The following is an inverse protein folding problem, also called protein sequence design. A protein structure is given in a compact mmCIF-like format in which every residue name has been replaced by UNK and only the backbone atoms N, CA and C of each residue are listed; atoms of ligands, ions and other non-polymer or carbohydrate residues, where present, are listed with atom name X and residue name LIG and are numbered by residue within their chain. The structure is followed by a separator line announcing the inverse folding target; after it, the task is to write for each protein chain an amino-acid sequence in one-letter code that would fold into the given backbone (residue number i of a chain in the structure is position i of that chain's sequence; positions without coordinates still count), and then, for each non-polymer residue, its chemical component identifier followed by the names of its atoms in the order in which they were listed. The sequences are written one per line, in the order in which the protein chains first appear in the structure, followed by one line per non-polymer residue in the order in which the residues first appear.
data_IF_563362499145
#
_entry.id   IF_563362499145
#
_cell.length_a   1.000
_cell.length_b   1.000
_cell.length_c   1.000
_cell.angle_alpha   90.00
_cell.angle_beta   90.00
_cell.angle_gamma   90.00
#
_symmetry.space_group_name_H-M   'P 1'
#
loop_
_entity.id
_entity.type
_entity.pdbx_description
1 polymer ?
#
# COMPACT_ATOMS: atom_id res chain seq x y z
N UNK A 1 -34.50 -17.45 4.13
CA UNK A 1 -33.29 -16.68 3.39
C UNK A 1 -31.85 -16.28 4.47
N UNK A 2 -32.05 -15.94 5.72
CA UNK A 2 -31.13 -15.42 6.56
C UNK A 2 -30.31 -16.82 6.54
N UNK A 3 -30.76 -18.15 7.22
CA UNK A 3 -29.49 -19.54 7.09
C UNK A 3 -28.87 -19.66 5.93
N UNK A 4 -28.92 -19.74 4.91
CA UNK A 4 -28.76 -19.76 3.10
C UNK A 4 -27.62 -19.06 3.07
N UNK A 5 -27.94 -17.23 3.90
CA UNK A 5 -27.25 -16.19 3.60
C UNK A 5 -26.10 -16.53 4.19
N UNK A 6 -25.97 -16.80 5.95
CA UNK A 6 -24.98 -17.20 6.79
C UNK A 6 -24.45 -17.73 6.39
N UNK A 7 -24.46 -19.04 6.02
CA UNK A 7 -23.99 -20.49 5.08
C UNK A 7 -22.84 -19.73 4.34
N UNK A 8 -23.65 -19.08 3.02
CA UNK A 8 -22.62 -18.39 2.28
C UNK A 8 -21.72 -17.91 2.33
N UNK A 9 -22.15 -16.60 3.26
CA UNK A 9 -20.73 -15.85 3.94
C UNK A 9 -20.12 -16.23 4.54
N UNK A 10 -20.12 -17.57 5.39
CA UNK A 10 -19.21 -18.06 6.15
C UNK A 10 -18.50 -19.26 5.27
N UNK A 11 -19.54 -19.94 4.27
CA UNK A 11 -18.04 -20.62 3.09
C UNK A 11 -17.65 -19.98 2.49
N UNK A 12 -18.26 -18.90 1.73
CA UNK A 12 -16.94 -17.25 1.33
C UNK A 12 -15.68 -16.82 1.78
N UNK A 13 -15.69 -16.95 3.24
CA UNK A 13 -14.44 -16.21 3.88
C UNK A 13 -13.67 -17.70 4.26
N UNK A 14 -14.45 -18.68 4.39
CA UNK A 14 -13.64 -19.74 4.93
C UNK A 14 -12.97 -20.48 3.38
N UNK A 15 -13.24 -20.23 2.19
CA UNK A 15 -12.68 -20.65 1.13
C UNK A 15 -11.69 -19.54 0.83
N UNK A 16 -11.87 -17.69 1.14
CA UNK A 16 -11.04 -17.03 0.52
C UNK A 16 -9.58 -17.25 1.64
N UNK A 17 -10.10 -17.86 3.00
CA UNK A 17 -8.99 -18.11 3.87
C UNK A 17 -8.26 -19.45 3.31
N UNK A 18 -8.50 -20.30 2.89
CA UNK A 18 -8.58 -21.45 2.35
C UNK A 18 -7.42 -21.41 0.83
N UNK A 19 -7.76 -20.37 0.01
CA UNK A 19 -7.14 -19.97 -1.10
C UNK A 19 -5.83 -19.16 -0.61
N UNK A 20 -6.18 -18.02 0.44
CA UNK A 20 -4.63 -17.41 0.74
C UNK A 20 -3.65 -17.86 1.52
N UNK A 21 -4.05 -18.92 2.16
CA UNK A 21 -3.24 -20.41 3.05
C UNK A 21 -2.21 -21.07 2.34
N UNK A 22 -3.62 -21.67 0.87
CA UNK A 22 -2.63 -22.22 0.41
C UNK A 22 -1.86 -21.57 -0.70
N UNK A 23 -2.04 -20.12 -1.08
CA UNK A 23 -1.38 -19.41 -1.96
C UNK A 23 -0.12 -19.65 -1.51
N UNK A 24 0.22 -18.77 0.12
CA UNK A 24 1.10 -18.50 1.03
C UNK A 24 2.31 -20.15 1.10
N UNK A 25 1.38 -20.87 0.85
CA UNK A 25 2.55 -22.46 1.05
C UNK A 25 2.90 -22.85 -0.29
N UNK A 26 2.72 -22.50 -1.49
CA UNK A 26 3.05 -22.94 -3.12
C UNK A 26 3.34 -21.58 -3.32
N UNK A 27 3.71 -20.56 -2.94
CA UNK A 27 4.28 -19.44 -3.14
C UNK A 27 3.45 -18.53 -4.13
N UNK A 28 2.45 -18.18 -4.34
CA UNK A 28 1.80 -17.51 -5.57
C UNK A 28 1.03 -16.28 -4.55
N UNK A 29 1.04 -14.92 -5.65
CA UNK A 29 0.58 -14.04 -4.99
C UNK A 29 -1.44 -14.15 -4.93
N UNK A 30 -1.68 -14.53 -3.68
CA UNK A 30 -2.92 -15.16 -3.44
C UNK A 30 -4.10 -13.79 -4.27
N UNK A 31 -3.70 -12.55 -4.84
CA UNK A 31 -4.19 -11.90 -5.65
C UNK A 31 -4.59 -12.33 -7.03
N UNK A 32 -3.93 -13.22 -7.30
CA UNK A 32 -4.30 -13.89 -8.82
C UNK A 32 -5.23 -14.73 -8.36
N UNK A 33 -5.26 -15.80 -7.13
CA UNK A 33 -6.33 -16.83 -7.46
C UNK A 33 -7.46 -16.48 -6.61
N UNK A 34 -7.45 -15.08 -6.09
CA UNK A 34 -8.89 -14.11 -5.37
C UNK A 34 -9.47 -13.59 -6.49
N UNK A 35 -8.90 -12.86 -7.81
CA UNK A 35 -9.24 -12.39 -8.93
C UNK A 35 -10.10 -13.24 -9.64
N UNK A 36 -9.11 -14.48 -10.30
CA UNK A 36 -10.08 -15.44 -11.41
C UNK A 36 -10.72 -15.94 -10.66
N UNK A 37 -10.67 -16.29 -9.61
CA UNK A 37 -12.42 -17.36 -8.34
C UNK A 37 -13.43 -16.37 -8.59
N UNK A 38 -13.47 -15.08 -8.38
CA UNK A 38 -14.37 -14.05 -8.96
C UNK A 38 -14.61 -14.11 -10.23
N UNK A 39 -13.51 -14.23 -11.52
CA UNK A 39 -13.93 -14.22 -12.71
C UNK A 39 -14.72 -15.28 -13.67
N UNK A 40 -14.07 -16.79 -12.65
CA UNK A 40 -14.65 -18.06 -12.59
C UNK A 40 -15.88 -17.88 -12.33
N UNK A 41 -16.58 -17.28 -11.40
CA UNK A 41 -17.80 -17.16 -10.31
C UNK A 41 -18.70 -16.12 -11.07
N UNK A 42 -18.66 -15.64 -12.11
CA UNK A 42 -19.20 -14.65 -12.87
C UNK A 42 -20.37 -15.68 -13.59
N UNK A 43 -19.99 -15.99 -14.55
CA UNK A 43 -20.53 -17.31 -15.50
C UNK A 43 -20.97 -18.19 -14.98
N UNK A 44 -20.60 -18.61 -13.68
CA UNK A 44 -21.14 -19.90 -13.25
C UNK A 44 -22.05 -19.28 -12.44
N UNK A 45 -22.69 -18.44 -11.98
CA UNK A 45 -23.50 -17.53 -10.85
C UNK A 45 -24.78 -17.46 -12.03
N UNK A 46 -24.35 -16.86 -13.13
CA UNK A 46 -24.82 -16.40 -14.12
C UNK A 46 -25.91 -17.84 -14.98
N UNK A 47 -24.93 -18.63 -15.14
CA UNK A 47 -25.65 -20.03 -15.16
C UNK A 47 -26.53 -20.44 -14.94
N UNK A 48 -26.58 -20.48 -13.61
CA UNK A 48 -27.39 -20.97 -12.28
C UNK A 48 -28.63 -19.92 -12.02
N UNK A 49 -28.85 -18.34 -12.88
CA UNK A 49 -29.91 -17.72 -13.02
C UNK A 49 -29.55 -16.48 -11.83
N UNK A 50 -28.18 -16.40 -11.28
CA UNK A 50 -27.67 -15.32 -10.00
C UNK A 50 -27.06 -14.76 -10.43
N UNK A 51 -27.55 -13.09 -10.42
CA UNK A 51 -26.73 -12.52 -10.93
C UNK A 51 -26.47 -10.87 -9.38
N UNK A 52 -25.66 -10.84 -8.73
CA UNK A 52 -24.74 -10.15 -7.92
C UNK A 52 -24.80 -8.52 -8.03
N UNK A 53 -26.01 -8.15 -8.74
CA UNK A 53 -26.09 -6.92 -8.86
C UNK A 53 -25.75 -6.17 -7.82
N UNK A 54 -25.61 -6.35 -6.57
CA UNK A 54 -25.28 -5.60 -5.65
C UNK A 54 -23.59 -5.58 -5.44
N UNK A 55 -22.71 -5.94 -6.27
CA UNK A 55 -21.20 -6.02 -6.13
C UNK A 55 -20.58 -4.64 -6.92
N UNK A 56 -21.29 -4.10 -7.79
CA UNK A 56 -20.71 -2.98 -8.03
C UNK A 56 -20.85 -1.52 -6.82
N UNK A 57 -21.51 -1.73 -5.89
CA UNK A 57 -21.89 -0.82 -5.16
C UNK A 57 -20.96 -1.80 -3.43
N UNK A 58 -20.98 -2.50 -3.73
CA UNK A 58 -20.10 -3.00 -2.41
C UNK A 58 -18.79 -2.73 -2.99
N UNK A 59 -17.86 -2.72 -4.33
CA UNK A 59 -16.71 -2.85 -4.66
C UNK A 59 -15.89 -1.55 -4.02
N UNK A 60 -16.48 0.03 -4.31
CA UNK A 60 -16.19 1.01 -3.54
C UNK A 60 -16.47 1.32 -1.97
N UNK A 61 -17.37 0.58 -1.44
CA UNK A 61 -17.11 0.94 0.41
C UNK A 61 -16.03 -0.06 0.36
N UNK A 62 -16.05 -1.40 0.34
CA UNK A 62 -15.22 -2.70 1.01
C UNK A 62 -13.96 -2.00 0.36
N UNK A 63 -13.52 -1.37 -0.65
CA UNK A 63 -12.47 -0.78 -1.29
C UNK A 63 -11.69 -0.03 -0.37
N UNK A 64 -12.71 1.34 0.12
CA UNK A 64 -12.23 2.06 0.98
C UNK A 64 -12.23 1.68 2.10
N UNK A 65 -13.03 0.52 2.78
CA UNK A 65 -12.78 -0.02 4.05
C UNK A 65 -11.15 -0.51 4.06
N UNK A 66 -10.98 -1.32 3.37
CA UNK A 66 -9.70 -2.20 2.91
C UNK A 66 -8.51 -1.13 2.77
N UNK A 67 -8.55 0.31 2.15
CA UNK A 67 -7.65 1.17 2.22
C UNK A 67 -7.61 1.73 3.51
N UNK A 68 -8.38 1.93 3.95
CA UNK A 68 -8.00 2.90 5.52
C UNK A 68 -7.63 1.51 6.87
N UNK A 69 -7.68 0.70 6.31
CA UNK A 69 -6.99 -1.03 6.70
C UNK A 69 -5.76 -1.06 6.84
N UNK A 70 -5.39 -1.05 5.00
CA UNK A 70 -3.88 -1.22 5.17
C UNK A 70 -3.06 0.22 4.79
N UNK A 71 -3.40 1.32 5.03
CA UNK A 71 -2.99 2.28 5.25
C UNK A 71 -2.12 2.24 7.29
N UNK A 72 -3.53 2.11 7.97
CA UNK A 72 -3.27 1.54 9.17
C UNK A 72 -1.75 0.68 9.60
N UNK A 73 -2.52 -0.46 8.97
CA UNK A 73 -1.71 -1.76 9.43
C UNK A 73 -0.49 -1.46 8.68
N UNK A 74 0.11 -0.36 7.83
CA UNK A 74 1.18 -0.19 7.06
C UNK A 74 1.86 0.89 7.96
N UNK A 75 1.24 1.82 9.31
CA UNK A 75 1.41 2.76 10.14
C UNK A 75 1.80 2.38 11.63
N UNK A 76 1.23 1.40 11.44
CA UNK A 76 1.50 0.73 12.64
C UNK A 76 2.68 -0.59 12.44
N UNK A 77 3.41 -0.91 11.39
CA UNK A 77 4.48 -1.67 10.96
C UNK A 77 5.86 -0.94 11.08
N UNK A 78 5.80 0.80 11.25
CA UNK A 78 6.13 1.70 10.86
C UNK A 78 7.42 1.24 11.96
N UNK A 79 8.89 0.61 12.11
CA UNK A 79 9.48 0.59 13.45
C UNK A 79 10.45 2.00 13.04
N UNK A 80 9.95 3.15 14.00
CA UNK A 80 10.59 4.28 13.76
C UNK A 80 12.18 4.04 14.44
N UNK A 81 13.08 3.51 14.43
CA UNK A 81 14.40 3.28 15.05
C UNK A 81 15.55 4.44 14.62
N UNK A 82 15.81 4.72 15.54
CA UNK A 82 17.11 6.07 14.39
C UNK A 82 17.97 5.20 14.05
N UNK A 83 18.69 4.01 14.10
CA UNK A 83 19.84 3.33 13.17
C UNK A 83 18.85 3.22 11.99
N UNK A 84 17.97 3.41 11.42
CA UNK A 84 17.57 2.95 10.20
C UNK A 84 17.17 4.38 9.07
N UNK A 85 16.81 5.53 9.99
CA UNK A 85 16.75 6.67 9.42
C UNK A 85 17.18 6.85 8.10
N UNK A 86 18.43 6.54 7.70
CA UNK A 86 18.91 6.75 6.67
C UNK A 86 18.61 5.58 5.64
N UNK A 87 18.04 4.46 5.51
CA UNK A 87 17.71 3.89 4.77
C UNK A 87 15.74 3.77 4.65
N UNK A 88 15.56 5.16 5.53
CA UNK A 88 13.62 5.22 5.46
C UNK A 88 14.34 6.14 4.39
N UNK A 89 14.97 7.41 4.49
CA UNK A 89 15.14 8.66 3.30
C UNK A 89 15.98 8.17 1.85
N UNK A 90 16.27 6.91 2.20
CA UNK A 90 17.02 6.65 0.80
C UNK A 90 15.72 5.87 -0.12
N UNK A 91 15.00 5.03 0.84
CA UNK A 91 13.83 4.23 0.22
C UNK A 91 12.48 5.59 -0.30
N UNK A 92 12.45 6.47 0.58
CA UNK A 92 11.70 7.35 0.40
C UNK A 92 11.90 8.57 -0.38
N UNK A 93 13.34 8.53 -0.97
CA UNK A 93 13.50 9.58 -2.38
C UNK A 93 13.47 8.46 -3.75
N UNK A 94 13.75 6.96 -3.41
CA UNK A 94 13.53 6.25 -4.72
C UNK A 94 12.34 5.98 -5.21
N UNK A 95 11.57 5.30 -3.61
CA UNK A 95 9.59 5.64 -4.28
C UNK A 95 9.35 6.85 -4.44
N UNK A 96 9.61 8.17 -4.34
CA UNK A 96 9.14 9.72 -4.68
C UNK A 96 9.76 9.47 -6.53
N UNK A 97 11.18 9.92 -6.63
CA UNK A 97 11.33 9.35 -8.25
C UNK A 97 11.03 8.64 -8.57
N UNK A 98 10.87 6.96 -8.03
CA UNK A 98 10.27 6.46 -8.76
C UNK A 98 8.50 6.84 -9.10
N UNK A 99 7.98 7.14 -8.68
CA UNK A 99 6.06 7.63 -8.81
C UNK A 99 6.64 9.12 -9.61
N UNK A 100 7.30 9.76 -9.60
CA UNK A 100 7.59 11.17 -10.32
C UNK A 100 7.74 10.57 -11.80
N UNK A 101 8.55 9.63 -11.83
CA UNK A 101 9.01 8.82 -13.12
C UNK A 101 8.06 8.35 -14.15
N UNK A 102 6.91 7.41 -12.83
CA UNK A 102 6.46 6.66 -13.77
C UNK A 102 5.11 7.68 -14.09
N UNK A 103 4.59 8.64 -13.37
CA UNK A 103 3.74 9.61 -13.51
C UNK A 103 3.92 10.40 -14.87
N UNK A 104 5.33 10.88 -15.11
CA UNK A 104 5.48 11.59 -16.22
C UNK A 104 5.11 11.14 -17.29
N UNK A 105 6.08 9.77 -17.36
CA UNK A 105 5.68 9.00 -18.92
C UNK A 105 4.60 8.42 -19.12
N UNK A 106 3.10 8.04 -17.81
CA UNK A 106 2.31 7.91 -17.86
C UNK A 106 1.28 8.96 -18.45
N UNK A 107 1.41 9.83 -18.10
CA UNK A 107 0.45 10.97 -18.05
C UNK A 107 1.40 11.67 -19.65
N UNK A 108 2.11 11.90 -19.86
CA UNK A 108 2.75 12.18 -20.98
C UNK A 108 2.24 11.19 -22.16
N UNK A 109 2.16 9.82 -21.92
CA UNK A 109 1.11 8.62 -23.17
C UNK A 109 0.19 8.98 -22.79
N UNK A 110 -0.70 9.30 -21.80
CA UNK A 110 -2.41 9.50 -21.82
C UNK A 110 -2.78 10.97 -22.30
N UNK A 111 -1.75 11.64 -22.51
CA UNK A 111 -2.23 13.33 -23.42
C UNK A 111 -2.27 12.67 -24.65
N UNK A 112 -1.03 12.16 -24.91
CA UNK A 112 -0.71 12.05 -26.51
C UNK A 112 -1.77 11.03 -27.11
N UNK A 113 -2.62 9.92 -26.28
CA UNK A 113 -3.52 8.62 -27.03
C UNK A 113 -4.52 9.11 -26.92
N UNK A 114 -5.13 9.94 -25.49
CA UNK A 114 -6.49 10.03 -25.05
C UNK A 114 -7.09 11.67 -24.60
N UNK A 115 -6.36 12.55 -25.06
CA UNK A 115 -6.85 14.29 -25.24
C UNK A 115 -6.80 14.80 -24.05
N UNK A 116 -5.82 14.09 -23.07
CA UNK A 116 -6.75 14.48 -21.60
C UNK A 116 -6.22 15.76 -21.45
N UNK A 117 -6.95 16.78 -20.66
CA UNK A 117 -6.26 17.61 -19.99
C UNK A 117 -4.40 17.65 -18.94
N UNK A 118 -3.66 18.11 -18.92
CA UNK A 118 -2.50 17.91 -17.73
C UNK A 118 -3.06 17.30 -16.21
N UNK A 119 -3.85 17.62 -15.89
CA UNK A 119 -4.49 17.46 -14.70
C UNK A 119 -5.08 15.65 -14.53
N UNK A 120 -5.87 15.41 -15.77
CA UNK A 120 -6.81 14.45 -15.81
C UNK A 120 -5.80 13.26 -16.23
N UNK A 121 -4.80 13.59 -16.91
CA UNK A 121 -3.68 12.93 -17.61
C UNK A 121 -2.59 12.29 -16.11
N UNK A 122 -2.76 13.39 -15.36
CA UNK A 122 -1.93 13.00 -13.92
C UNK A 122 -2.76 12.29 -12.59
N UNK A 123 -4.24 12.49 -13.06
CA UNK A 123 -5.10 11.62 -12.27
C UNK A 123 -5.01 10.26 -12.61
N UNK A 124 -5.23 9.75 -14.08
CA UNK A 124 -4.98 8.94 -14.51
C UNK A 124 -3.93 8.06 -14.55
N UNK A 125 -2.57 8.56 -14.72
CA UNK A 125 -1.34 8.03 -14.50
C UNK A 125 -1.05 7.51 -12.91
N UNK A 126 -1.05 8.39 -12.07
CA UNK A 126 -1.29 8.34 -10.57
C UNK A 126 -1.70 6.19 -9.99
N UNK A 127 -2.60 6.26 -10.06
CA UNK A 127 -2.81 4.64 -9.99
C UNK A 127 -2.23 3.73 -10.37
N UNK A 128 -1.31 3.94 -11.60
CA UNK A 128 -0.53 3.26 -12.06
C UNK A 128 1.13 3.41 -11.41
N UNK A 129 1.21 4.29 -11.01
CA UNK A 129 2.66 4.95 -10.59
C UNK A 129 2.70 4.13 -9.22
N UNK A 130 1.93 3.69 -8.84
CA UNK A 130 1.73 3.14 -7.18
C UNK A 130 2.21 2.09 -6.75
N UNK A 131 3.06 1.50 -6.08
CA UNK A 131 3.49 -0.24 -5.68
C UNK A 131 2.64 -0.14 -4.70
N UNK A 132 1.86 -1.24 -4.74
CA UNK A 132 0.83 -1.89 -3.67
C UNK A 132 1.39 -2.61 -2.44
N UNK A 133 1.31 -1.94 -1.80
CA UNK A 133 1.67 -2.67 -0.16
C UNK A 133 1.18 -3.83 0.22
N UNK A 134 -0.06 -3.82 0.24
CA UNK A 134 -0.61 -5.19 0.23
C UNK A 134 -0.46 -6.24 -0.84
N UNK A 135 0.01 -6.25 -1.94
CA UNK A 135 1.17 -7.36 -2.29
C UNK A 135 2.37 -7.56 -2.40
N UNK A 136 3.11 -6.31 -2.28
CA UNK A 136 4.46 -6.71 -2.34
C UNK A 136 4.86 -7.19 -0.66
N UNK A 137 4.40 -6.67 -0.12
CA UNK A 137 4.94 -6.97 1.59
C UNK A 137 4.94 -8.46 1.45
N UNK A 138 3.48 -9.17 1.69
CA UNK A 138 3.41 -10.58 1.63
C UNK A 138 3.65 -11.46 0.76
N UNK A 139 4.50 -10.80 -0.29
CA UNK A 139 5.13 -11.64 -1.38
C UNK A 139 6.21 -11.38 -1.21
N UNK A 140 7.03 -10.37 -0.47
CA UNK A 140 8.27 -10.57 -0.09
C UNK A 140 9.33 -11.23 0.86
N UNK A 141 8.41 -12.18 1.36
CA UNK A 141 8.43 -13.03 2.75
C UNK A 141 9.87 -14.59 2.34
N UNK A 142 9.74 -14.37 0.73
CA UNK A 142 11.11 -14.94 0.98
C UNK A 142 12.78 -14.63 0.21
N UNK A 143 12.59 -12.87 0.69
CA UNK A 143 13.61 -12.20 0.69
C UNK A 143 14.53 -12.31 1.61
N UNK A 144 15.60 -11.97 1.80
CA UNK A 144 16.52 -11.53 2.70
C UNK A 144 15.99 -10.24 3.65
N UNK A 145 16.00 -10.68 5.11
CA UNK A 145 15.63 -9.49 6.07
C UNK A 145 16.08 -7.71 5.43
N UNK A 146 16.83 -7.86 5.17
CA UNK A 146 17.73 -6.30 4.62
C UNK A 146 16.64 -6.25 3.42
N UNK A 147 16.47 -6.91 2.01
CA UNK A 147 15.94 -6.87 1.09
C UNK A 147 14.33 -6.37 1.53
N UNK A 148 13.88 -7.30 1.63
CA UNK A 148 12.06 -7.64 2.81
C UNK A 148 11.88 -6.00 3.36
N UNK A 149 12.65 -5.92 3.64
CA UNK A 149 12.78 -4.38 4.73
C UNK A 149 12.60 -3.05 3.86
N UNK A 150 13.46 -3.05 2.80
CA UNK A 150 13.86 -2.27 1.85
C UNK A 150 11.96 -2.23 1.03
N UNK A 151 11.86 -3.21 0.79
CA UNK A 151 10.10 -3.65 0.42
C UNK A 151 9.15 -3.06 0.67
N UNK A 152 9.25 -3.28 2.31
CA UNK A 152 8.06 -3.26 3.09
C UNK A 152 8.00 -1.13 2.94
N UNK A 153 9.36 -0.12 3.00
CA UNK A 153 9.62 0.82 3.02
C UNK A 153 9.11 1.86 1.91
N UNK A 154 9.72 1.18 0.61
CA UNK A 154 9.69 1.50 -0.70
C UNK A 154 7.96 1.61 -1.00
N UNK A 155 7.26 0.39 -0.83
CA UNK A 155 5.95 -0.07 -1.43
C UNK A 155 4.95 0.86 -0.33
N UNK A 156 4.97 1.05 0.82
CA UNK A 156 4.29 1.86 1.88
C UNK A 156 4.76 3.51 1.91
N UNK A 157 5.56 3.46 1.64
CA UNK A 157 5.79 5.16 0.98
C UNK A 157 5.88 5.45 -0.34
N UNK A 158 5.53 4.70 -1.10
CA UNK A 158 5.30 5.01 -2.62
C UNK A 158 3.42 5.15 -2.50
N UNK A 159 2.73 4.34 -1.63
CA UNK A 159 1.37 4.26 -1.28
C UNK A 159 0.91 5.49 -0.69
N UNK A 160 1.86 5.88 0.78
CA UNK A 160 1.17 7.58 0.56
C UNK A 160 1.34 8.55 0.12
N UNK A 161 2.81 8.43 -0.95
CA UNK A 161 3.24 9.27 -2.06
C UNK A 161 1.91 9.54 -2.56
N UNK A 162 1.62 8.44 -3.49
CA UNK A 162 0.67 8.68 -4.41
C UNK A 162 -0.79 8.83 -4.19
N UNK A 163 -1.05 8.22 -2.66
CA UNK A 163 -2.55 8.89 -3.01
C UNK A 163 -2.99 10.24 -1.90
N UNK A 164 -1.57 10.72 -1.22
CA UNK A 164 -1.69 12.38 -1.05
C UNK A 164 -1.46 12.98 -2.77
N UNK A 165 -1.05 12.79 -3.59
CA UNK A 165 -0.38 13.32 -4.55
C UNK A 165 -1.86 13.04 -5.76
N UNK A 166 -2.76 11.88 -5.22
CA UNK A 166 -3.91 12.02 -6.54
C UNK A 166 -5.38 12.65 -5.82
N UNK A 167 -5.24 12.55 -4.37
CA UNK A 167 -6.62 13.38 -3.95
C UNK A 167 -6.27 14.75 -3.77
N UNK A 168 -4.79 14.96 -3.25
CA UNK A 168 -4.76 16.67 -3.96
C UNK A 168 -4.95 17.13 -4.91
N UNK A 169 -4.94 16.28 -5.96
CA UNK A 169 -5.22 16.62 -7.65
C UNK A 169 -6.67 16.87 -7.48
N UNK A 170 -7.34 16.00 -7.06
CA UNK A 170 -8.72 15.37 -7.06
C UNK A 170 -9.35 16.36 -6.93
N UNK A 171 -9.04 17.39 -5.64
CA UNK A 171 -9.55 19.07 -5.04
C UNK A 171 -9.28 20.25 -5.54
N UNK A 172 -8.62 19.57 -6.88
CA UNK A 172 -8.27 20.71 -7.12
C UNK A 172 -9.12 21.50 -8.48
N UNK A 173 -8.89 22.98 -9.00
CA UNK A 173 -10.12 23.50 -9.84
C UNK A 173 -9.42 22.81 -11.44
N UNK A 174 -8.39 21.74 -11.46
CA UNK A 174 -7.98 21.54 -12.59
C UNK A 174 -6.97 22.30 -13.41
N UNK A 175 -6.09 23.52 -12.36
CA UNK A 175 -4.69 23.92 -12.93
C UNK A 175 -3.87 23.30 -11.99
N UNK A 176 -2.57 23.19 -12.64
CA UNK A 176 -1.46 22.57 -11.95
C UNK A 176 -1.09 24.09 -10.90
N UNK A 177 -1.13 24.96 -11.78
CA UNK A 177 -0.57 26.18 -10.67
C UNK A 177 -1.64 26.43 -8.91
N UNK A 178 -3.20 26.03 -9.51
CA UNK A 178 -3.69 25.77 -8.41
C UNK A 178 -3.97 25.21 -7.41
N UNK A 179 -3.19 23.58 -7.89
CA UNK A 179 -3.06 22.27 -7.31
C UNK A 179 -1.97 22.76 -6.30
N UNK A 180 -0.81 23.28 -7.05
CA UNK A 180 0.39 23.64 -6.15
C UNK A 180 0.47 24.85 -5.11
N UNK A 181 -0.84 25.51 -5.36
CA UNK A 181 -1.55 26.76 -4.44
C UNK A 181 -2.39 26.33 -3.44
N UNK A 182 -2.84 25.20 -4.10
CA UNK A 182 -3.47 24.49 -3.15
C UNK A 182 -3.30 23.43 -2.34
N UNK A 183 -1.63 23.06 -2.65
CA UNK A 183 -0.82 21.95 -2.02
C UNK A 183 -0.08 22.94 -0.90
N UNK A 184 0.22 23.97 -1.38
CA UNK A 184 1.22 25.14 -0.45
C UNK A 184 -0.11 25.70 1.14
N UNK A 185 -1.05 26.17 -0.08
CA UNK A 185 -1.79 26.80 1.66
C UNK A 185 -2.64 26.48 2.04
N UNK A 186 -3.86 25.80 1.56
CA UNK A 186 -5.09 25.17 1.86
C UNK A 186 -4.73 24.00 2.20
N UNK A 187 -3.65 23.14 1.53
CA UNK A 187 -2.98 21.51 2.16
C UNK A 187 -2.26 22.20 2.83
N UNK A 188 -1.61 22.62 3.48
CA UNK A 188 -0.91 22.88 4.68
C UNK A 188 -2.04 23.12 5.45
N UNK A 189 -2.80 23.94 5.61
CA UNK A 189 -3.93 24.32 6.17
C UNK A 189 -4.57 22.89 6.84
N UNK A 190 -4.80 22.15 5.59
CA UNK A 190 -5.51 21.12 5.85
C UNK A 190 -4.86 19.69 6.30
N UNK A 191 -3.62 19.96 5.93
CA UNK A 191 -2.40 19.16 6.71
C UNK A 191 -2.69 19.03 8.31
N UNK A 192 -2.49 20.35 8.84
CA UNK A 192 -2.44 20.95 10.26
C UNK A 192 -3.60 20.28 11.02
N UNK A 193 -4.49 20.60 10.06
CA UNK A 193 -6.59 20.59 10.65
C UNK A 193 -6.13 18.36 10.86
N UNK A 194 -6.08 17.76 9.82
CA UNK A 194 -5.90 16.56 9.26
C UNK A 194 -5.09 15.84 10.57
N UNK A 195 -3.67 16.51 11.44
CA UNK A 195 -2.68 16.46 12.38
C UNK A 195 -3.97 16.81 13.71
N UNK A 196 -4.03 17.71 13.75
CA UNK A 196 -4.86 18.12 15.19
C UNK A 196 -6.46 17.57 15.22
N UNK A 197 -6.85 16.89 14.09
CA UNK A 197 -7.61 16.25 14.65
C UNK A 197 -7.17 14.36 14.61
N UNK A 198 -6.14 13.74 14.49
CA UNK A 198 -5.14 12.92 14.48
C UNK A 198 -5.05 12.84 15.78
N UNK A 199 -4.17 13.68 16.67
CA UNK A 199 -3.85 14.02 17.98
C UNK A 199 -5.55 14.03 18.73
N UNK A 200 -6.34 14.97 18.51
CA UNK A 200 -7.43 14.89 18.81
C UNK A 200 -7.91 13.33 19.52
N UNK A 201 -8.24 12.52 18.07
CA UNK A 201 -8.73 11.22 18.25
C UNK A 201 -7.94 10.60 19.24
N UNK A 202 -6.72 10.33 19.00
CA UNK A 202 -5.26 9.65 20.15
C UNK A 202 -6.07 10.20 21.69
N UNK A 203 -6.37 11.05 21.92
CA UNK A 203 -6.21 12.00 23.10
C UNK A 203 -7.73 11.58 23.98
N UNK A 204 -8.27 11.39 23.33
CA UNK A 204 -9.92 10.69 23.46
C UNK A 204 -9.56 9.35 23.36
N UNK A 205 -8.91 8.49 22.22
CA UNK A 205 -8.84 7.32 23.13
C UNK A 205 -7.99 6.83 24.12
N UNK A 206 -6.81 7.74 24.69
CA UNK A 206 -5.90 7.07 25.49
C UNK A 206 -6.85 7.99 27.03
N UNK A 207 -7.47 8.46 26.87
CA UNK A 207 -8.99 8.95 27.98
C UNK A 207 -9.32 7.42 28.15
N UNK A 208 -10.17 6.67 27.47
CA UNK A 208 -11.39 6.21 27.34
C UNK A 208 -10.78 4.95 28.19
N UNK A 209 -11.30 4.71 29.36
CA UNK A 209 -10.93 3.72 30.38
C UNK A 209 -11.90 2.62 30.30
N UNK A 210 -11.45 1.38 29.46
CA UNK A 210 -12.59 0.45 29.04
C UNK A 210 -12.16 -0.94 28.85
N UNK A 211 -12.62 -2.05 28.87
CA UNK A 211 -12.11 -3.47 28.89
C UNK A 211 -12.11 -4.06 27.51
N UNK A 212 -13.03 -3.48 26.43
CA UNK A 212 -13.06 -3.38 24.63
C UNK A 212 -12.86 -1.74 24.15
N UNK A 213 -10.84 -1.72 24.10
CA UNK A 213 -10.20 -1.14 23.22
C UNK A 213 -10.45 -0.87 21.88
N UNK A 214 -10.16 -1.81 21.31
CA UNK A 214 -10.22 -2.33 20.06
C UNK A 214 -11.25 -1.34 19.28
N UNK A 215 -12.75 -2.34 19.55
CA UNK A 215 -13.54 -1.85 18.52
C UNK A 215 -14.18 -0.22 18.39
N UNK A 216 -14.12 0.53 19.93
CA UNK A 216 -14.17 2.14 19.55
C UNK A 216 -12.52 2.69 18.99
N UNK A 217 -11.34 2.14 18.90
CA UNK A 217 -10.69 2.86 18.38
C UNK A 217 -10.96 2.45 16.34
N UNK A 218 -11.57 1.29 15.94
CA UNK A 218 -11.60 1.33 14.07
C UNK A 218 -12.89 2.46 14.15
N UNK A 219 -13.73 2.30 14.96
CA UNK A 219 -15.04 3.25 15.15
C UNK A 219 -14.38 4.66 14.81
N UNK A 220 -14.03 5.26 15.78
CA UNK A 220 -13.11 6.18 15.73
C UNK A 220 -12.42 6.96 14.68
N UNK A 221 -11.64 5.74 14.14
CA UNK A 221 -10.73 5.64 12.67
C UNK A 221 -11.65 5.87 11.49
N UNK A 222 -12.54 5.14 11.27
CA UNK A 222 -13.35 5.22 10.06
C UNK A 222 -14.27 6.61 10.20
N UNK A 223 -14.82 7.52 11.76
CA UNK A 223 -15.12 8.57 11.72
C UNK A 223 -14.30 9.55 10.91
N UNK A 224 -13.24 9.23 11.61
CA UNK A 224 -11.79 10.38 11.32
C UNK A 224 -11.36 10.56 9.60
N UNK A 225 -11.76 9.23 9.28
CA UNK A 225 -12.04 9.10 7.31
C UNK A 225 -13.12 10.18 7.17
N UNK A 226 -13.93 9.31 7.19
CA UNK A 226 -15.60 9.70 7.05
C UNK A 226 -15.64 11.16 7.32
N UNK A 227 -14.99 11.99 8.05
CA UNK A 227 -14.85 13.21 8.81
C UNK A 227 -13.94 14.26 7.66
N UNK A 228 -12.95 13.59 7.43
CA UNK A 228 -11.60 14.09 6.81
C UNK A 228 -12.36 14.70 5.36
N UNK A 229 -13.10 12.98 4.65
CA UNK A 229 -13.57 13.45 3.64
C UNK A 229 -15.01 14.51 3.13
N UNK A 230 -15.77 14.11 4.50
CA UNK A 230 -16.63 15.49 4.27
C UNK A 230 -16.00 17.13 4.55
N UNK A 231 -15.37 17.13 5.22
CA UNK A 231 -13.98 18.43 5.19
C UNK A 231 -13.27 18.76 3.90
N UNK A 232 -12.89 18.15 3.40
CA UNK A 232 -12.42 18.25 2.15
C UNK A 232 -10.77 17.40 1.97
N UNK A 233 -10.69 17.04 3.47
CA UNK A 233 -9.12 16.83 3.65
C UNK A 233 -8.40 15.60 3.52
N UNK A 234 -7.16 15.29 3.37
CA UNK A 234 -6.66 13.88 3.20
C UNK A 234 -6.95 12.88 3.82
N UNK A 235 -7.82 12.34 3.62
CA UNK A 235 -8.85 11.50 5.08
C UNK A 235 -7.57 9.83 5.21
N UNK A 236 -6.86 9.64 4.37
CA UNK A 236 -5.82 8.48 4.57
C UNK A 236 -4.73 9.49 5.00
N UNK A 237 -4.21 10.33 5.16
CA UNK A 237 -3.23 11.29 5.73
C UNK A 237 -3.22 11.26 6.87
N UNK A 238 -5.05 11.32 7.83
CA UNK A 238 -5.22 11.34 9.04
C UNK A 238 -5.05 10.16 9.31
N UNK A 239 -5.38 9.11 9.07
CA UNK A 239 -5.45 7.82 9.14
C UNK A 239 -3.94 7.26 9.22
N UNK A 240 -2.59 7.69 8.35
CA UNK A 240 -1.29 7.62 8.40
C UNK A 240 -1.12 8.07 9.49
N UNK A 241 -1.17 9.41 9.74
CA UNK A 241 -0.66 10.25 11.42
C UNK A 241 -1.29 9.79 12.60
N UNK A 242 -2.27 9.08 12.86
CA UNK A 242 -2.79 8.75 13.76
C UNK A 242 -2.71 7.13 13.96
N UNK A 243 -2.18 6.25 13.04
CA UNK A 243 -1.71 5.26 12.88
C UNK A 243 -0.06 5.48 13.53
N UNK A 244 0.38 6.45 12.88
CA UNK A 244 1.82 6.37 13.41
C UNK A 244 2.16 7.32 14.63
N UNK A 245 1.22 7.79 15.43
CA UNK A 245 0.83 8.21 17.17
C UNK A 245 0.44 7.00 17.85
N UNK A 246 -0.01 6.50 17.57
CA UNK A 246 -0.42 5.14 17.69
C UNK A 246 0.70 4.17 18.33
N UNK A 247 1.90 3.95 16.88
CA UNK A 247 2.75 2.95 17.16
C UNK A 247 4.10 3.80 18.08
N UNK A 248 3.48 5.05 18.10
CA UNK A 248 4.81 5.71 19.01
C UNK A 248 4.39 6.73 20.09
N UNK A 249 3.09 6.56 21.11
CA UNK A 249 2.58 7.40 21.94
C UNK A 249 3.84 8.53 22.42
N UNK A 250 4.99 8.21 22.60
CA UNK A 250 5.97 8.88 22.95
C UNK A 250 6.21 10.65 22.86
N UNK A 251 5.61 10.25 21.01
CA UNK A 251 5.92 11.80 20.91
C UNK A 251 4.79 12.30 20.99
N UNK A 252 3.73 12.14 21.14
CA UNK A 252 2.68 13.18 22.43
C UNK A 252 2.96 13.22 24.08
N UNK A 253 3.58 12.15 24.55
CA UNK A 253 3.36 12.29 25.84
C UNK A 253 5.09 12.58 26.27
N UNK A 254 5.74 13.10 25.12
CA UNK A 254 7.13 14.39 25.53
C UNK A 254 6.43 15.60 26.23
N UNK A 255 5.09 15.78 25.66
CA UNK A 255 4.16 16.76 26.13
C UNK A 255 4.01 16.73 27.66
N UNK A 256 4.34 17.82 28.61
CA UNK A 256 4.28 17.78 29.78
C UNK A 256 2.67 17.42 30.66
N UNK A 257 1.13 18.26 29.60
CA UNK A 257 -0.01 17.73 30.03
C UNK A 257 -0.28 16.36 30.03
N UNK A 258 0.76 15.26 29.42
CA UNK A 258 0.16 14.15 29.00
C UNK A 258 1.35 13.30 29.49
N UNK A 259 2.53 13.20 30.55
CA UNK A 259 3.16 12.74 30.23
C UNK A 259 3.63 11.48 31.31
N UNK A 260 2.16 11.08 31.68
CA UNK A 260 1.44 10.02 32.86
C UNK A 260 0.27 8.89 32.07
N UNK A 261 -0.34 9.11 31.15
CA UNK A 261 -1.50 8.81 30.07
C UNK A 261 -1.36 7.43 29.21
N UNK A 262 -0.12 6.81 29.74
CA UNK A 262 0.38 5.53 28.69
C UNK A 262 0.21 4.55 29.79
N UNK A 263 -0.11 3.52 30.22
CA UNK A 263 -0.16 2.76 30.85
C UNK A 263 0.73 1.60 30.59
N UNK A 264 1.44 0.83 31.45
CA UNK A 264 2.56 -0.08 31.50
C UNK A 264 2.46 -1.01 30.08
N UNK A 265 1.00 -1.66 30.56
CA UNK A 265 0.66 -2.36 29.49
C UNK A 265 0.03 -1.95 27.87
N UNK A 266 0.63 -0.80 27.53
CA UNK A 266 0.37 0.02 26.48
C UNK A 266 1.17 -1.24 24.78
N UNK A 267 1.90 -0.96 25.61
CA UNK A 267 2.62 -1.98 24.14
C UNK A 267 2.33 -3.58 23.98
N UNK A 268 2.09 -4.43 25.13
CA UNK A 268 1.11 -5.77 24.60
C UNK A 268 -0.35 -4.92 24.02
N UNK A 269 -1.63 -3.95 24.27
CA UNK A 269 -2.81 -3.83 23.90
C UNK A 269 -2.56 -3.24 22.43
N UNK A 270 -1.58 -2.73 22.14
CA UNK A 270 -1.34 -1.92 20.97
C UNK A 270 -0.85 -3.52 20.08
N UNK A 271 0.13 -4.39 20.47
CA UNK A 271 0.52 -5.66 19.69
C UNK A 271 -0.89 -6.51 19.20
N UNK A 272 -1.43 -6.35 20.20
CA UNK A 272 -3.20 -6.96 20.46
C UNK A 272 -3.60 -6.22 19.02
N UNK A 273 -4.18 -5.60 19.29
CA UNK A 273 -4.68 -3.84 18.31
C UNK A 273 -4.62 -4.69 17.08
N UNK A 274 -2.70 -4.16 16.72
CA UNK A 274 -1.92 -4.41 15.37
C UNK A 274 -1.87 -6.33 14.17
N UNK A 275 -2.51 -6.80 15.39
CA UNK A 275 -3.15 -8.32 15.18
C UNK A 275 -4.36 -8.00 14.40
N UNK A 276 -5.48 -7.77 14.99
CA UNK A 276 -6.74 -7.76 14.85
C UNK A 276 -6.86 -6.88 13.40
N UNK A 277 -5.62 -5.72 13.34
CA UNK A 277 -6.07 -4.67 12.14
C UNK A 277 -5.20 -6.05 11.01
N UNK A 278 -4.51 -6.34 11.42
CA UNK A 278 -3.82 -7.73 10.08
C UNK A 278 -4.79 -8.28 10.19
N UNK A 279 -5.62 -9.30 10.53
CA UNK A 279 -6.64 -9.92 10.42
C UNK A 279 -7.58 -9.27 9.79
N UNK A 280 -8.30 -8.41 10.03
CA UNK A 280 -9.59 -7.77 9.28
C UNK A 280 -8.99 -6.99 7.91
N UNK A 281 -7.42 -6.88 8.03
CA UNK A 281 -7.26 -6.63 6.26
C UNK A 281 -7.33 -7.36 5.24
N UNK A 282 -6.44 -8.57 5.66
CA UNK A 282 -6.12 -9.90 5.01
C UNK A 282 -8.41 -10.07 4.84
N UNK A 283 -9.12 -9.98 5.84
CA UNK A 283 -10.48 -10.40 5.47
C UNK A 283 -11.06 -9.51 4.27
N UNK A 284 -10.81 -8.11 4.25
CA UNK A 284 -11.42 -7.08 3.73
C UNK A 284 -10.83 -7.25 2.30
N UNK A 285 -9.64 -7.71 2.57
CA UNK A 285 -8.34 -7.70 0.81
C UNK A 285 -9.42 -8.71 0.22
N UNK A 286 -9.11 -9.81 1.00
CA UNK A 286 -9.67 -11.47 0.01
C UNK A 286 -11.11 -11.18 -0.36
N UNK A 287 -12.16 -10.18 0.27
CA UNK A 287 -13.27 -9.70 -0.25
C UNK A 287 -13.14 -9.18 -1.32
N UNK A 288 -12.63 -8.01 -1.19
CA UNK A 288 -12.23 -6.84 -2.40
C UNK A 288 -11.95 -7.87 -3.87
N UNK A 289 -10.93 -8.70 -3.60
CA UNK A 289 -10.71 -8.82 -4.96
C UNK A 289 -11.40 -10.01 -5.43
N UNK A 290 -11.98 -10.97 -4.63
CA UNK A 290 -12.84 -11.88 -5.35
C UNK A 290 -14.21 -10.94 -5.78
N UNK A 291 -14.86 -9.62 -5.37
CA UNK A 291 -15.43 -8.84 -5.63
C UNK A 291 -15.43 -7.82 -7.12
N UNK A 292 -13.92 -7.72 -6.95
CA UNK A 292 -13.09 -7.35 -8.02
C UNK A 292 -13.29 -8.28 -9.30
N UNK A 293 -12.94 -8.80 -9.56
CA UNK A 293 -12.54 -10.33 -10.02
C UNK A 293 -14.38 -10.65 -10.51
N UNK A 294 -15.45 -10.56 -9.70
CA UNK A 294 -16.58 -10.65 -10.39
C UNK A 294 -17.22 -9.52 -11.07
N UNK A 295 -16.91 -8.28 -10.83
CA UNK A 295 -17.25 -7.05 -11.12
C UNK A 295 -16.78 -6.62 -12.51
N UNK A 296 -15.98 -7.59 -12.91
CA UNK A 296 -14.95 -6.82 -14.49
C UNK A 296 -15.86 -8.08 -15.56
N UNK A 297 -16.44 -7.19 -16.70
CA UNK A 297 -16.75 -7.56 -17.38
C UNK A 297 -15.45 -8.37 -18.81
N UNK A 298 -16.10 -9.71 -19.15
CA UNK A 298 -15.14 -10.73 -19.82
C UNK A 298 -14.99 -9.91 -21.34
N UNK A 299 -15.78 -8.87 -21.43
CA UNK A 299 -15.66 -8.72 -23.01
C UNK A 299 -14.51 -7.34 -22.78
N UNK A 300 -14.34 -6.25 -22.01
CA UNK A 300 -13.50 -5.41 -21.01
C UNK A 300 -12.09 -6.28 -21.53
N UNK A 301 -11.73 -7.54 -20.52
CA UNK A 301 -10.75 -8.15 -20.24
C UNK A 301 -10.22 -8.78 -21.80
N UNK A 302 -11.42 -9.23 -22.74
CA UNK A 302 -10.59 -9.58 -23.36
C UNK A 302 -10.65 -8.73 -25.10
N UNK A 303 -10.95 -7.27 -24.51
CA UNK A 303 -10.21 -6.50 -25.58
C UNK A 303 -8.38 -6.53 -26.15
N UNK A 304 -8.78 -6.62 -27.52
CA UNK A 304 -6.91 -6.18 -27.59
C UNK A 304 -5.85 -5.04 -27.22
N UNK A 305 -7.06 -4.35 -27.06
CA UNK A 305 -6.76 -2.62 -26.71
C UNK A 305 -6.83 -2.91 -25.17
N UNK A 306 -7.00 -3.13 -24.06
CA UNK A 306 -6.81 -3.74 -22.84
C UNK A 306 -5.61 -4.39 -22.68
N UNK A 307 -5.49 -5.73 -23.49
CA UNK A 307 -3.84 -6.25 -23.38
C UNK A 307 -2.81 -5.38 -24.00
N UNK A 308 -3.19 -4.40 -24.85
CA UNK A 308 -1.74 -3.47 -25.10
C UNK A 308 -1.79 -2.21 -24.08
N UNK A 309 -3.01 -1.89 -23.73
CA UNK A 309 -2.69 -1.00 -22.72
C UNK A 309 -2.07 -1.35 -21.51
N UNK A 310 -2.32 -2.22 -21.10
CA UNK A 310 -1.78 -3.37 -20.01
C UNK A 310 -0.38 -3.48 -19.78
N UNK A 311 0.33 -4.09 -21.15
CA UNK A 311 1.57 -4.41 -21.58
C UNK A 311 2.59 -3.34 -21.98
N UNK A 312 2.19 -1.92 -22.49
CA UNK A 312 2.43 -0.25 -22.17
C UNK A 312 2.56 -0.40 -20.84
N UNK A 313 1.95 -0.33 -19.92
CA UNK A 313 1.73 0.02 -18.71
C UNK A 313 2.97 -0.77 -17.85
N UNK A 314 3.05 -1.80 -17.97
CA UNK A 314 3.85 -3.37 -17.39
C UNK A 314 5.45 -2.82 -17.91
N UNK A 315 5.50 -2.55 -19.06
CA UNK A 315 6.84 -2.17 -20.15
C UNK A 315 7.15 -0.91 -18.84
N UNK A 316 6.27 0.18 -18.75
CA UNK A 316 6.87 1.41 -18.34
C UNK A 316 7.53 1.12 -17.25
N UNK A 317 6.49 0.23 -16.11
CA UNK A 317 7.07 0.53 -14.87
C UNK A 317 7.91 -0.58 -14.42
N UNK A 318 8.23 -1.81 -15.05
CA UNK A 318 9.77 -2.45 -14.96
C UNK A 318 10.65 -1.65 -15.39
N UNK A 319 10.65 -0.62 -16.54
CA UNK A 319 11.64 0.26 -17.45
C UNK A 319 11.87 1.24 -16.58
N UNK A 320 11.24 1.85 -16.11
CA UNK A 320 11.71 2.85 -14.88
C UNK A 320 12.56 2.07 -13.90
N UNK A 321 11.66 1.23 -13.20
CA UNK A 321 12.09 0.47 -12.05
C UNK A 321 13.59 -0.08 -12.19
N UNK A 322 14.10 -0.68 -13.09
CA UNK A 322 15.11 -0.93 -13.65
C UNK A 322 15.75 -0.48 -13.49
N UNK A 323 15.83 1.35 -14.34
CA UNK A 323 16.99 2.27 -14.21
C UNK A 323 16.95 3.00 -12.92
N UNK A 324 16.48 2.99 -12.03
CA UNK A 324 16.23 3.26 -10.95
C UNK A 324 16.96 2.40 -9.95
N UNK A 325 17.14 1.27 -10.28
CA UNK A 325 17.47 0.95 -9.25
C UNK A 325 19.15 0.61 -9.74
N UNK A 326 19.53 0.39 -10.97
CA UNK A 326 20.44 0.55 -11.46
C UNK A 326 21.54 1.35 -11.13
N UNK A 327 20.74 2.61 -11.20
CA UNK A 327 21.50 4.02 -10.75
C UNK A 327 21.83 3.73 -9.10
N UNK A 328 20.52 3.41 -8.19
CA UNK A 328 21.32 3.63 -6.88
C UNK A 328 21.71 2.39 -6.19
N UNK A 329 21.47 0.71 -6.87
CA UNK A 329 21.73 0.18 -6.01
C UNK A 329 22.91 -0.53 -6.70
N UNK A 330 23.17 -0.26 -8.27
CA UNK A 330 24.35 -0.75 -8.65
C UNK A 330 24.66 -2.10 -9.19
N UNK A 331 24.60 -2.90 -8.26
CA UNK A 331 25.35 -4.55 -7.97
C UNK A 331 24.00 -5.71 -8.14
N UNK A 332 23.02 -5.10 -7.13
CA UNK A 332 21.93 -6.01 -6.54
C UNK A 332 20.35 -5.88 -7.40
N UNK A 333 20.03 -5.58 -8.69
CA UNK A 333 18.96 -5.08 -9.41
C UNK A 333 17.89 -6.56 -8.92
N UNK A 334 18.54 -7.80 -8.97
CA UNK A 334 17.95 -9.27 -9.43
C UNK A 334 16.49 -9.65 -8.94
N UNK A 335 16.09 -9.98 -7.39
CA UNK A 335 14.78 -10.26 -7.49
C UNK A 335 14.13 -9.19 -6.88
N UNK A 336 14.71 -7.87 -6.69
CA UNK A 336 13.75 -6.55 -6.64
C UNK A 336 13.01 -5.90 -7.57
N UNK A 337 13.51 -6.18 -8.72
CA UNK A 337 12.96 -5.38 -9.65
C UNK A 337 11.74 -5.65 -10.07
N UNK A 338 11.35 -7.18 -9.88
CA UNK A 338 10.21 -8.12 -10.06
C UNK A 338 9.16 -7.77 -9.10
N UNK A 339 9.37 -7.47 -8.03
CA UNK A 339 8.57 -6.84 -6.63
C UNK A 339 7.97 -5.30 -7.34
N UNK A 340 7.45 -5.21 -8.22
CA UNK A 340 6.52 -3.87 -8.05
C UNK A 340 5.01 -4.32 -8.13
N UNK A 341 4.38 -5.10 -7.34
CA UNK A 341 2.95 -5.36 -7.82
C UNK A 341 2.11 -4.34 -7.77
N UNK A 342 1.27 -4.36 -8.70
CA UNK A 342 -0.05 -3.12 -9.12
C UNK A 342 -1.48 -3.95 -8.06
N UNK A 343 -1.86 -3.21 -7.37
CA UNK A 343 -3.06 -4.03 -6.45
C UNK A 343 -4.45 -3.34 -6.08
N UNK A 344 -4.61 -3.32 -4.84
CA UNK A 344 -6.14 -2.90 -4.56
C UNK A 344 -6.00 -1.33 -4.49
N UNK A 345 -4.78 -0.81 -4.10
CA UNK A 345 -4.84 1.00 -4.35
C UNK A 345 -4.82 1.05 -5.72
N UNK A 346 -4.35 0.43 -7.21
CA UNK A 346 -4.18 0.50 -8.10
C UNK A 346 -5.66 1.21 -8.59
N UNK A 347 -6.77 0.10 -8.19
CA UNK A 347 -8.19 -0.12 -8.50
C UNK A 347 -8.75 1.02 -8.07
N UNK A 348 -8.81 1.34 -6.67
CA UNK A 348 -9.14 2.18 -6.16
C UNK A 348 -9.04 3.37 -6.72
N UNK A 349 -7.76 3.98 -6.81
CA UNK A 349 -7.24 5.32 -7.32
C UNK A 349 -8.07 5.32 -8.75
N UNK A 350 -7.97 4.02 -9.74
CA UNK A 350 -8.92 4.08 -11.03
C UNK A 350 -9.89 4.09 -11.28
N UNK A 351 -10.63 3.52 -10.16
CA UNK A 351 -12.49 3.66 -9.71
C UNK A 351 -12.38 4.96 -9.26
N UNK A 352 -12.10 5.86 -8.74
CA UNK A 352 -12.23 7.04 -8.23
C UNK A 352 -11.93 8.20 -9.23
N UNK A 353 -11.08 7.90 -9.91
CA UNK A 353 -11.06 8.95 -11.55
C UNK A 353 -11.94 8.76 -12.18
N UNK A 354 -12.15 7.36 -12.92
CA UNK A 354 -13.51 7.17 -13.87
C UNK A 354 -14.68 7.76 -13.20
N UNK A 355 -14.60 8.13 -12.11
CA UNK A 355 -16.24 8.84 -11.56
C UNK A 355 -15.66 10.54 -11.86
N UNK A 356 -14.52 10.93 -12.10
CA UNK A 356 -14.51 12.02 -11.70
C UNK A 356 -14.39 12.50 -13.59
N UNK A 357 -13.63 12.07 -14.30
CA UNK A 357 -13.93 12.09 -15.92
C UNK A 357 -14.21 10.87 -16.57
N UNK A 358 -14.62 11.54 -17.91
CA UNK A 358 -14.64 9.91 -18.81
C UNK A 358 -13.41 9.66 -19.42
N UNK A 359 -13.19 8.21 -19.12
CA UNK A 359 -12.31 7.04 -19.60
C UNK A 359 -12.58 6.30 -20.50
N UNK A 360 -12.22 5.48 -21.39
CA UNK A 360 -12.64 4.47 -21.92
C UNK A 360 -12.84 3.21 -21.59
N UNK A 361 -14.02 2.55 -21.83
CA UNK A 361 -13.96 1.14 -21.00
C UNK A 361 -12.94 0.51 -20.74
N UNK A 362 -12.00 -0.03 -22.27
CA UNK A 362 -11.14 -1.15 -22.12
C UNK A 362 -10.30 -0.84 -21.32
N UNK A 363 -10.14 0.21 -20.17
CA UNK A 363 -9.16 0.90 -19.25
C UNK A 363 -9.44 0.08 -18.09
N UNK A 364 -10.82 -0.33 -18.44
CA UNK A 364 -11.41 -1.04 -17.43
C UNK A 364 -10.63 -2.25 -16.93
N UNK A 365 -10.45 -3.09 -18.02
CA UNK A 365 -9.86 -4.38 -18.16
C UNK A 365 -8.13 -4.57 -17.72
N UNK A 366 -8.00 -3.44 -18.50
CA UNK A 366 -6.62 -3.13 -18.61
C UNK A 366 -5.61 -3.04 -16.96
N UNK A 367 -6.66 -2.38 -16.00
CA UNK A 367 -6.08 -2.04 -14.71
C UNK A 367 -6.39 -3.43 -14.35
N UNK A 368 -7.13 -4.62 -14.18
CA UNK A 368 -7.13 -5.65 -14.12
C UNK A 368 -6.11 -6.72 -14.59
N UNK A 369 -5.78 -6.08 -15.96
CA UNK A 369 -4.52 -7.19 -16.70
C UNK A 369 -3.17 -6.39 -16.00
N UNK A 370 -3.14 -5.26 -15.34
CA UNK A 370 -1.85 -4.92 -14.72
C UNK A 370 -1.12 -5.01 -13.48
N UNK A 371 -2.85 -5.36 -12.57
CA UNK A 371 -2.68 -5.95 -10.89
C UNK A 371 -2.67 -7.89 -11.45
N UNK A 372 -2.96 -8.30 -12.43
CA UNK A 372 -2.59 -9.82 -12.84
C UNK A 372 -1.51 -9.81 -12.85
N UNK A 373 -1.38 -9.55 -13.94
CA UNK A 373 0.22 -9.23 -14.58
C UNK A 373 1.65 -8.95 -13.38
N UNK A 374 1.62 -7.92 -13.09
CA UNK A 374 2.34 -7.60 -12.05
C UNK A 374 2.92 -8.34 -10.75
N UNK A 375 1.46 -9.08 -10.42
CA UNK A 375 1.82 -9.83 -9.46
C UNK A 375 2.11 -10.93 -9.99
N UNK A 376 1.62 -12.04 -11.66
CA UNK A 376 2.50 -12.97 -11.81
C UNK A 376 3.77 -12.41 -12.19
N UNK A 377 4.59 -11.42 -12.12
CA UNK A 377 5.65 -10.99 -12.50
C UNK A 377 6.70 -11.28 -11.52
N UNK A 378 5.67 -11.53 -10.16
CA UNK A 378 6.42 -11.83 -9.22
C UNK A 378 6.70 -13.00 -8.76
N UNK A 379 6.48 -14.19 -9.46
CA UNK A 379 6.51 -15.09 -9.51
C UNK A 379 8.05 -15.91 -10.34
N UNK A 380 8.54 -15.08 -11.13
CA UNK A 380 9.64 -14.70 -11.70
C UNK A 380 10.76 -14.14 -11.00
N UNK A 381 10.01 -13.31 -9.69
CA UNK A 381 11.68 -13.15 -8.79
C UNK A 381 11.91 -13.86 -7.84
N UNK A 382 11.00 -14.57 -7.66
CA UNK A 382 10.86 -16.03 -6.25
C UNK A 382 12.10 -17.24 -6.83
N UNK A 383 11.20 -17.66 -8.45
CA UNK A 383 12.25 -18.27 -9.29
C UNK A 383 13.98 -17.75 -9.23
N UNK A 384 13.68 -16.36 -9.49
CA UNK A 384 14.93 -15.90 -9.68
C UNK A 384 15.88 -15.81 -8.17
N UNK A 385 15.28 -15.41 -7.06
CA UNK A 385 16.11 -15.73 -5.60
C UNK A 385 16.14 -17.15 -5.22
N UNK A 386 15.50 -17.86 -6.03
CA UNK A 386 16.19 -19.79 -5.70
C UNK A 386 17.07 -19.96 -5.97
N UNK A 387 17.61 -19.57 -7.19
CA UNK A 387 18.91 -19.71 -7.93
C UNK A 387 20.39 -18.91 -7.33
N UNK A 388 20.11 -17.98 -6.42
CA UNK A 388 21.14 -17.30 -5.17
C UNK A 388 21.08 -17.87 -4.22
N UNK A 389 22.06 -18.94 -4.31
CA UNK A 389 22.62 -19.71 -3.05
C UNK A 389 22.97 -18.71 -1.63
N UNK A 390 22.77 -18.87 -0.56
CA UNK A 390 22.81 -17.80 0.35
C UNK A 390 24.32 -17.42 0.71
N UNK A 391 24.46 -16.12 -0.15
CA UNK A 391 25.60 -15.29 0.45
C UNK A 391 26.29 -15.52 1.88
N UNK A 392 27.09 -16.09 2.49
CA UNK A 392 27.78 -16.10 4.09
C UNK A 392 27.62 -14.77 4.37
N UNK A 393 27.33 -14.76 5.47
CA UNK A 393 27.26 -13.44 6.51
C UNK A 393 28.50 -13.22 6.73
N UNK A 394 28.98 -12.13 6.00
CA UNK A 394 30.29 -11.95 6.65
C UNK A 394 30.31 -11.05 8.11
N UNK A 395 30.17 -11.44 8.79
CA UNK A 395 30.32 -11.35 10.22
C UNK A 395 31.99 -11.27 10.54
N UNK A 396 32.64 -10.43 9.74
CA UNK A 396 33.95 -9.51 10.17
C UNK A 396 34.04 -8.16 10.50
N UNK A 397 33.94 -7.16 11.41
CA UNK A 397 34.20 -6.44 11.54
C UNK A 397 35.89 -6.24 11.18
N UNK A 398 36.73 -4.82 9.97
CA UNK A 398 37.57 -4.34 9.81
C UNK A 398 38.26 -4.70 11.14
N UNK A 399 40.12 -5.37 11.27
CA UNK A 399 40.55 -5.29 12.58
C UNK A 399 40.62 -3.77 12.86
N UNK A 400 40.05 -3.58 14.20
CA UNK A 400 40.75 -2.13 15.01
C UNK A 400 42.19 -2.20 14.81
N UNK A 401 42.59 -1.03 14.57
CA UNK A 401 43.62 -0.47 14.24
C UNK A 401 44.62 -0.27 15.81
N UNK A 402 44.79 -1.43 16.65
CA UNK A 402 45.72 -1.53 17.82
C UNK A 402 46.36 -0.17 17.89
N UNK A 403 46.28 0.47 18.23
CA UNK A 403 47.46 1.46 19.15
C UNK A 403 48.56 1.33 19.83
N UNK A 404 49.94 1.28 19.00
CA UNK A 404 50.91 0.93 19.42
C UNK A 404 50.96 1.51 21.21
N UNK A 405 51.25 1.15 22.37
CA UNK A 405 51.47 1.41 23.14
C UNK A 405 53.15 0.91 23.69
N UNK A 406 54.14 2.19 23.47
CA UNK A 406 55.74 1.67 23.99
C UNK A 406 55.67 1.12 25.08
N UNK A 407 56.23 -0.01 25.69
CA UNK A 407 56.92 -0.16 27.21
C UNK A 407 58.13 0.34 27.50
N UNK A 408 58.54 1.50 28.26
CA UNK A 408 59.35 1.63 28.59
C UNK A 408 60.21 0.70 29.48
N UNK A 409 61.25 0.08 29.30
CA UNK A 409 62.15 -0.80 30.24
C UNK A 409 63.10 -0.35 30.55
N UNK A 410 63.65 0.28 31.45
CA UNK A 410 65.00 0.81 32.23
C UNK A 410 66.08 -0.40 32.30
N UNK A 411 67.21 -0.13 31.88
CA UNK A 411 68.33 -0.34 32.52
C UNK A 411 69.02 -1.76 31.89
N UNK A 412 70.38 -1.40 31.24
CA UNK A 412 71.45 -1.71 32.32
C UNK A 412 72.57 -1.26 31.16
N UNK A 413 73.91 -1.01 31.93
CA UNK A 413 74.57 -0.32 31.59
C UNK A 413 75.05 0.91 30.86
#
# INVERSE_FOLDING_TARGET
MTYPAILSASLFLLIVFGVERLCRRWGIPSVIVLVASGLIARPVLDSIGVQLGWAGMLVPIVGTVGLVLIVLEGALDIELKRERIRLIGATLTLAAVGFVACVAAFAGLARLVLDLSPVQAILLATPFAVISSAVAIPSSDFLPPKRREFVVYESSMSDIIGVLVFFSLLGSDGSVKGALLALLGGGLLSLLLSLLCAVALLLLLLRVEGHIRFVPLLAGLFALYAMGKLLHLSPLIMVLFFGLLLNKPSLVTRFRPFHGWVDADYDDTLSEFKTLVVELTFVVRGFFFVLLGYWTDLSDLASPWAWLAAALVLLVVFATRYALLRVTLRTAVGPLLWIAPRGLITVLLFLTAREAFAIPAYLNGAVILVVLGSSILILAARRASGNEAPAEVDANPPPATSGQSTPNTAGQN
#
